data_IF_412559367686
#
_entry.id   IF_412559367686
#
_cell.length_a   1.000
_cell.length_b   1.000
_cell.length_c   1.000
_cell.angle_alpha   90.00
_cell.angle_beta   90.00
_cell.angle_gamma   90.00
#
_symmetry.space_group_name_H-M   'P 1'
#
loop_
_entity.id
_entity.type
_entity.pdbx_description
1 polymer ?
#
# COMPACT_ATOMS: atom_id res chain seq x y z
N UNK A 1 -39.41 -18.56 19.78
CA UNK A 1 -38.70 -18.05 21.01
C UNK A 1 -37.24 -19.31 20.87
N UNK A 2 -36.51 -19.05 19.69
CA UNK A 2 -35.21 -19.52 19.13
C UNK A 2 -34.20 -18.55 18.22
N UNK A 3 -34.54 -17.80 17.73
CA UNK A 3 -33.58 -16.99 16.90
C UNK A 3 -32.78 -15.78 17.85
N UNK A 4 -33.54 -15.37 18.74
CA UNK A 4 -32.50 -13.98 19.85
C UNK A 4 -31.43 -14.93 20.62
N UNK A 5 -31.76 -16.01 21.06
CA UNK A 5 -30.65 -16.89 21.70
C UNK A 5 -29.42 -17.35 20.99
N UNK A 6 -29.56 -17.84 19.41
CA UNK A 6 -28.60 -17.74 18.81
C UNK A 6 -27.63 -16.90 18.08
N UNK A 7 -28.75 -15.64 18.10
CA UNK A 7 -27.76 -14.22 17.53
C UNK A 7 -26.84 -13.96 18.82
N UNK A 8 -27.31 -14.06 19.66
CA UNK A 8 -26.32 -13.95 21.00
C UNK A 8 -25.16 -14.65 20.92
N UNK A 9 -24.79 -16.15 21.23
CA UNK A 9 -24.14 -16.79 21.15
C UNK A 9 -23.38 -16.57 20.05
N UNK A 10 -23.65 -16.17 18.49
CA UNK A 10 -22.35 -15.70 17.56
C UNK A 10 -21.10 -14.83 17.89
N UNK A 11 -21.97 -13.94 19.15
CA UNK A 11 -21.23 -13.03 19.30
C UNK A 11 -20.16 -13.20 20.47
N UNK A 12 -20.44 -14.51 21.00
CA UNK A 12 -19.27 -14.48 22.37
C UNK A 12 -18.24 -16.13 22.13
N UNK A 13 -17.42 -16.19 20.49
CA UNK A 13 -16.45 -16.72 20.18
C UNK A 13 -15.29 -16.00 19.91
N UNK A 14 -14.97 -14.76 20.22
CA UNK A 14 -13.28 -14.43 20.22
C UNK A 14 -12.91 -15.51 19.60
N UNK A 15 -12.22 -15.54 18.64
CA UNK A 15 -10.88 -16.63 18.07
C UNK A 15 -10.23 -15.83 18.89
N UNK A 16 -9.37 -17.05 19.54
CA UNK A 16 -8.06 -16.79 20.53
C UNK A 16 -7.14 -16.12 19.80
N UNK A 17 -6.96 -16.40 18.28
CA UNK A 17 -5.95 -15.49 17.50
C UNK A 17 -6.56 -14.14 17.96
N UNK A 18 -7.74 -13.96 17.51
CA UNK A 18 -7.94 -12.56 17.68
C UNK A 18 -7.89 -11.77 18.73
N UNK A 19 -8.26 -12.66 19.85
CA UNK A 19 -7.79 -12.51 21.27
C UNK A 19 -6.49 -11.93 21.97
N UNK A 20 -5.36 -12.84 20.98
CA UNK A 20 -4.01 -12.27 21.12
C UNK A 20 -3.41 -11.46 20.61
N UNK A 21 -4.11 -11.31 19.58
CA UNK A 21 -3.94 -9.68 18.39
C UNK A 21 -4.57 -9.00 19.30
N UNK A 22 -5.43 -8.49 19.34
CA UNK A 22 -6.31 -7.63 20.56
C UNK A 22 -5.19 -7.28 21.61
N UNK A 23 -5.24 -8.11 22.61
CA UNK A 23 -3.97 -7.57 23.44
C UNK A 23 -2.54 -7.51 23.17
N UNK A 24 -1.45 -7.74 21.74
CA UNK A 24 -0.94 -7.10 21.29
C UNK A 24 -0.92 -5.77 21.20
N UNK A 25 -2.22 -5.38 20.25
CA UNK A 25 -2.24 -4.03 19.91
C UNK A 25 -2.59 -2.92 20.76
N UNK A 26 -2.96 -3.65 22.21
CA UNK A 26 -3.26 -2.48 22.86
C UNK A 26 -2.19 -2.24 23.82
N UNK A 27 -0.88 -3.49 24.38
CA UNK A 27 -0.17 -3.15 24.50
C UNK A 27 0.98 -2.36 23.86
N UNK A 28 0.64 -2.38 22.00
CA UNK A 28 1.46 -1.43 21.72
C UNK A 28 1.07 -0.22 21.87
N UNK A 29 -0.14 0.22 21.52
CA UNK A 29 -0.74 1.18 21.52
C UNK A 29 -0.36 2.56 22.99
N UNK A 30 0.00 1.37 23.96
CA UNK A 30 0.42 1.85 25.23
C UNK A 30 2.27 2.15 25.29
N UNK A 31 2.88 1.60 24.71
CA UNK A 31 4.18 1.96 24.09
C UNK A 31 4.69 3.40 23.16
N UNK A 32 3.54 2.96 22.21
CA UNK A 32 3.69 4.18 21.28
C UNK A 32 3.53 5.58 22.26
N UNK A 33 3.09 5.65 23.26
CA UNK A 33 2.67 6.66 24.06
C UNK A 33 3.61 6.92 25.50
N UNK A 34 4.37 6.03 25.75
CA UNK A 34 5.10 5.60 26.68
C UNK A 34 4.45 5.72 27.87
N UNK A 35 3.70 4.43 28.19
CA UNK A 35 2.59 4.54 29.01
C UNK A 35 3.37 2.57 29.51
N UNK A 36 3.24 2.92 31.45
CA UNK A 36 3.85 1.78 31.79
C UNK A 36 3.66 0.20 31.22
N UNK A 37 4.25 -0.52 31.39
CA UNK A 37 3.53 -1.31 30.82
C UNK A 37 3.82 -1.89 29.08
N UNK A 38 3.53 -0.88 28.28
CA UNK A 38 3.81 -0.92 26.92
C UNK A 38 4.36 -1.85 26.52
N UNK A 39 4.48 -2.55 25.09
CA UNK A 39 4.88 -3.75 24.59
C UNK A 39 5.06 -3.00 23.23
N UNK A 40 6.25 -2.58 22.33
CA UNK A 40 6.20 -2.65 21.07
C UNK A 40 5.51 -4.08 20.15
N UNK A 41 5.09 -3.88 19.67
CA UNK A 41 4.49 -5.12 19.08
C UNK A 41 5.30 -6.28 18.17
N UNK A 42 5.14 -7.49 18.73
CA UNK A 42 5.86 -8.47 17.94
C UNK A 42 5.04 -9.78 17.44
N UNK A 43 5.00 -9.76 15.62
CA UNK A 43 4.35 -10.75 15.46
C UNK A 43 5.48 -11.62 14.58
N UNK A 44 6.57 -11.60 14.69
CA UNK A 44 7.12 -11.60 13.65
C UNK A 44 7.18 -13.66 13.59
N UNK A 45 7.20 -13.92 12.20
CA UNK A 45 6.98 -15.18 12.24
C UNK A 45 5.13 -15.78 12.38
N UNK A 46 4.28 -14.85 12.58
CA UNK A 46 2.90 -15.62 13.09
C UNK A 46 2.02 -15.63 12.37
N UNK A 47 1.39 -16.59 11.86
CA UNK A 47 0.32 -16.98 11.39
C UNK A 47 -0.79 -15.92 11.11
N UNK A 48 -1.09 -14.79 10.50
CA UNK A 48 -1.71 -13.60 10.97
C UNK A 48 -2.67 -13.53 9.92
N UNK A 49 -3.02 -14.97 8.78
CA UNK A 49 -4.02 -15.80 7.66
C UNK A 49 -5.11 -15.04 8.28
N UNK A 50 -5.70 -14.43 7.46
CA UNK A 50 -7.49 -13.98 7.49
C UNK A 50 -7.41 -12.77 8.92
N UNK A 51 -6.58 -12.80 9.30
CA UNK A 51 -6.63 -11.63 10.44
C UNK A 51 -7.61 -10.27 10.25
N UNK A 52 -7.86 -9.76 11.54
CA UNK A 52 -8.68 -8.52 11.21
C UNK A 52 -7.78 -7.08 11.53
N UNK A 53 -7.17 -6.36 11.23
CA UNK A 53 -6.34 -5.45 11.96
C UNK A 53 -6.75 -4.29 11.17
N UNK A 54 -7.60 -4.24 10.76
CA UNK A 54 -7.83 -3.09 9.97
C UNK A 54 -8.31 -1.83 11.15
N UNK A 55 -7.54 -0.32 10.76
CA UNK A 55 -6.75 0.31 11.19
C UNK A 55 -6.53 0.67 12.85
N UNK A 56 -5.60 -0.51 12.62
CA UNK A 56 -4.57 -0.53 13.91
C UNK A 56 -3.68 0.20 13.33
N UNK A 57 -3.22 0.73 14.56
CA UNK A 57 -1.83 1.36 15.23
C UNK A 57 -0.69 0.11 15.13
N UNK A 58 -0.17 -0.18 13.67
CA UNK A 58 1.45 -1.24 13.72
C UNK A 58 2.47 -0.40 13.45
N UNK A 59 2.19 1.11 14.00
CA UNK A 59 3.74 1.35 13.27
C UNK A 59 5.12 1.00 14.19
N UNK A 60 6.17 1.10 13.50
CA UNK A 60 7.26 0.35 14.48
C UNK A 60 7.21 -1.04 14.76
N UNK A 61 6.20 -1.47 14.55
CA UNK A 61 5.79 -3.16 14.41
C UNK A 61 7.04 -4.40 14.42
N UNK A 62 7.24 -5.32 14.43
CA UNK A 62 7.80 -6.32 13.72
C UNK A 62 6.93 -7.37 13.49
N UNK A 63 6.59 -7.16 11.85
CA UNK A 63 5.87 -8.46 11.25
C UNK A 63 6.38 -9.12 10.51
N UNK A 64 8.05 -9.52 10.53
CA UNK A 64 8.91 -9.85 9.38
C UNK A 64 8.93 -11.30 9.46
N UNK A 65 8.49 -12.19 8.79
CA UNK A 65 8.19 -13.50 7.67
C UNK A 65 7.27 -13.82 8.50
N UNK A 66 6.29 -13.03 8.93
CA UNK A 66 4.67 -13.37 9.66
C UNK A 66 3.79 -13.74 8.12
N UNK A 67 3.07 -14.55 8.21
CA UNK A 67 1.71 -14.94 6.87
C UNK A 67 0.20 -14.05 7.04
N UNK A 68 0.43 -13.04 6.09
CA UNK A 68 -0.68 -11.88 6.34
C UNK A 68 -1.65 -12.15 5.22
N UNK A 69 -1.40 -13.43 4.29
CA UNK A 69 -2.96 -13.46 3.88
C UNK A 69 -3.94 -13.94 3.79
N UNK A 70 -4.67 -12.98 3.13
CA UNK A 70 -6.23 -12.77 3.56
C UNK A 70 -6.51 -11.80 4.67
N UNK A 71 -5.22 -10.99 5.43
CA UNK A 71 -5.67 -10.24 6.47
C UNK A 71 -6.12 -9.18 6.01
N UNK A 72 -7.23 -8.59 7.26
CA UNK A 72 -7.87 -7.30 6.61
C UNK A 72 -6.59 -6.29 7.37
N UNK A 73 -6.00 -5.50 6.71
CA UNK A 73 -4.93 -4.61 7.21
C UNK A 73 -5.56 -2.99 6.63
N UNK A 74 -6.64 -2.99 6.03
CA UNK A 74 -7.32 -1.45 5.97
C UNK A 74 -7.41 -0.72 6.58
N UNK A 75 -6.92 0.85 6.10
CA UNK A 75 -6.12 1.73 6.86
C UNK A 75 -5.74 1.53 8.21
N UNK A 76 -4.86 0.17 8.47
CA UNK A 76 -3.75 0.23 9.31
C UNK A 76 -2.51 1.23 9.28
N UNK A 77 -1.86 1.29 10.04
CA UNK A 77 -0.43 2.67 10.09
C UNK A 77 0.78 1.61 10.36
N UNK A 78 1.49 0.94 9.02
CA UNK A 78 2.27 0.27 8.95
C UNK A 78 3.81 0.99 9.33
N UNK A 79 3.74 2.37 9.15
CA UNK A 79 4.59 3.32 9.04
C UNK A 79 5.82 2.57 10.06
N UNK A 80 6.82 2.52 9.35
CA UNK A 80 8.15 1.52 10.13
C UNK A 80 8.32 0.63 10.49
N UNK A 81 7.16 0.01 9.95
CA UNK A 81 6.99 -1.91 10.55
C UNK A 81 8.12 -2.74 9.76
N UNK A 82 8.79 -3.49 10.37
CA UNK A 82 9.34 -4.56 9.40
C UNK A 82 8.31 -5.79 8.93
N UNK A 83 8.61 -5.63 7.57
CA UNK A 83 7.72 -6.50 6.56
C UNK A 83 8.44 -7.74 6.16
N UNK A 84 9.64 -7.45 6.51
CA UNK A 84 10.73 -8.09 5.83
C UNK A 84 10.71 -9.59 5.70
N UNK A 85 10.34 -10.44 4.74
CA UNK A 85 10.39 -12.20 4.50
C UNK A 85 8.74 -12.12 4.80
N UNK A 86 7.51 -11.36 5.09
CA UNK A 86 6.33 -11.31 4.70
C UNK A 86 5.53 -11.78 3.79
N UNK A 87 4.75 -12.66 4.13
CA UNK A 87 3.83 -13.14 2.80
C UNK A 87 2.29 -12.95 3.08
N UNK A 88 1.78 -12.70 1.50
CA UNK A 88 0.34 -12.52 1.64
C UNK A 88 -0.02 -10.80 1.46
N UNK A 89 0.80 -10.21 1.87
CA UNK A 89 1.34 -8.69 1.07
C UNK A 89 1.54 -8.55 -0.37
N UNK A 90 0.47 -7.04 -0.62
CA UNK A 90 0.87 -7.53 -2.54
C UNK A 90 3.01 -7.43 -2.67
N UNK A 91 2.73 -8.21 -3.89
CA UNK A 91 3.91 -7.70 -4.41
C UNK A 91 3.87 -7.01 -5.38
N UNK A 92 5.20 -6.32 -6.10
CA UNK A 92 4.70 -5.35 -6.51
C UNK A 92 4.69 -6.04 -7.82
N UNK A 93 5.20 -6.61 -8.36
CA UNK A 93 5.22 -7.10 -9.65
C UNK A 93 3.62 -7.92 -9.84
N UNK A 94 3.31 -8.81 -9.17
CA UNK A 94 2.09 -9.47 -9.83
C UNK A 94 0.87 -8.19 -8.97
N UNK A 95 1.49 -7.04 -8.75
CA UNK A 95 -0.08 -5.99 -8.72
C UNK A 95 0.56 -5.48 -10.22
N UNK A 96 1.47 -5.16 -10.48
CA UNK A 96 1.66 -4.17 -11.55
C UNK A 96 1.21 -5.46 -12.74
N UNK A 97 1.18 -6.90 -13.05
CA UNK A 97 0.23 -7.72 -13.98
C UNK A 97 -0.95 -7.98 -13.78
N UNK A 98 -1.41 -7.49 -12.70
CA UNK A 98 -2.82 -7.59 -12.44
C UNK A 98 -3.89 -6.29 -12.76
N UNK A 99 -3.20 -5.00 -12.70
CA UNK A 99 -3.58 -4.11 -12.68
C UNK A 99 -3.28 -3.14 -13.71
N UNK A 100 -1.71 -3.26 -14.64
CA UNK A 100 -1.81 -2.37 -15.39
C UNK A 100 -1.47 -3.34 -16.81
N UNK A 101 -1.77 -2.53 -17.83
CA UNK A 101 -1.13 -3.11 -19.08
C UNK A 101 0.18 -3.33 -19.72
N UNK A 102 0.72 -4.56 -19.91
CA UNK A 102 1.97 -5.30 -20.12
C UNK A 102 2.78 -5.38 -21.44
N UNK A 103 3.48 -4.01 -21.76
CA UNK A 103 4.01 -4.14 -23.28
C UNK A 103 5.29 -5.43 -23.36
N UNK A 104 6.09 -4.73 -24.42
CA UNK A 104 7.16 -5.69 -24.58
C UNK A 104 8.29 -4.95 -24.15
N UNK A 105 8.17 -3.35 -23.23
CA UNK A 105 9.17 -2.94 -23.09
C UNK A 105 9.02 -2.47 -21.18
N UNK A 106 7.70 -2.86 -20.81
CA UNK A 106 7.18 -2.16 -19.52
C UNK A 106 6.42 -2.39 -19.35
N UNK A 107 5.60 -1.89 -18.39
CA UNK A 107 4.45 -1.09 -18.29
C UNK A 107 3.28 0.28 -18.67
N UNK A 108 2.21 0.15 -18.77
CA UNK A 108 1.71 1.06 -19.05
C UNK A 108 1.10 1.70 -18.19
N UNK A 109 1.35 3.02 -17.80
CA UNK A 109 0.83 4.18 -16.62
C UNK A 109 0.28 5.25 -16.99
N UNK A 110 -0.41 5.85 -16.15
CA UNK A 110 -1.30 7.19 -16.27
C UNK A 110 -1.12 8.18 -15.09
N UNK A 111 -0.89 9.22 -15.24
CA UNK A 111 -0.76 10.30 -14.53
C UNK A 111 -1.40 11.39 -15.38
N UNK A 112 -2.31 12.43 -13.85
CA UNK A 112 -2.60 14.20 -14.56
C UNK A 112 -1.73 14.83 -13.27
N UNK A 113 -1.03 15.74 -14.51
CA UNK A 113 -0.60 16.95 -13.87
C UNK A 113 -1.45 17.92 -13.13
N UNK A 114 -2.12 18.24 -12.28
CA UNK A 114 -2.80 19.59 -11.53
C UNK A 114 -2.35 20.29 -10.59
N UNK A 115 -3.01 20.80 -9.63
CA UNK A 115 -3.04 21.55 -9.04
C UNK A 115 -2.09 20.51 -7.28
N UNK A 116 -2.96 19.15 -7.51
CA UNK A 116 -2.97 18.29 -6.33
C UNK A 116 -1.08 17.96 -6.33
N UNK A 117 -0.87 17.36 -7.45
CA UNK A 117 0.10 16.85 -8.07
C UNK A 117 1.22 17.45 -8.92
N UNK A 118 1.53 19.05 -9.21
CA UNK A 118 2.07 19.49 -10.29
C UNK A 118 3.44 18.84 -10.57
N UNK A 119 3.74 19.30 -11.89
CA UNK A 119 5.07 19.09 -12.59
C UNK A 119 5.87 20.34 -12.14
N UNK A 120 6.93 19.63 -11.19
CA UNK A 120 8.07 20.62 -10.92
C UNK A 120 8.92 20.71 -11.96
N UNK A 121 9.10 22.45 -12.18
CA UNK A 121 10.32 22.98 -12.96
C UNK A 121 10.88 21.79 -14.09
N UNK A 122 11.63 21.09 -12.74
CA UNK A 122 12.33 20.19 -13.89
C UNK A 122 12.05 19.48 -15.04
N UNK A 123 11.00 19.19 -14.75
CA UNK A 123 10.47 18.00 -15.99
C UNK A 123 9.94 19.07 -16.93
N UNK A 124 10.37 18.10 -18.10
CA UNK A 124 9.67 18.72 -19.45
C UNK A 124 8.50 17.80 -19.68
N UNK A 125 7.34 17.86 -19.97
CA UNK A 125 6.29 17.22 -19.89
C UNK A 125 5.81 17.26 -21.47
N UNK A 126 6.19 16.11 -22.13
CA UNK A 126 6.03 16.31 -23.58
C UNK A 126 6.69 14.75 -23.64
N UNK A 127 6.17 14.24 -24.87
CA UNK A 127 6.31 13.14 -25.29
C UNK A 127 7.96 12.66 -25.61
N UNK A 128 8.03 11.15 -25.68
CA UNK A 128 9.56 10.81 -25.58
C UNK A 128 10.31 11.23 -24.16
N UNK A 129 9.79 11.87 -23.37
CA UNK A 129 10.57 12.31 -22.25
C UNK A 129 10.63 11.48 -21.27
N UNK A 130 11.79 11.44 -20.32
CA UNK A 130 11.63 10.44 -19.12
C UNK A 130 11.78 11.72 -18.03
N UNK A 131 10.66 11.28 -17.26
CA UNK A 131 10.27 12.18 -16.05
C UNK A 131 11.29 11.19 -14.48
N UNK A 132 11.81 11.58 -14.06
CA UNK A 132 12.63 11.18 -12.81
C UNK A 132 12.21 11.80 -11.66
N UNK A 133 12.05 10.85 -10.57
CA UNK A 133 12.37 11.01 -9.25
C UNK A 133 13.29 10.52 -8.23
N UNK A 134 13.68 10.79 -7.12
CA UNK A 134 13.28 9.81 -5.68
C UNK A 134 12.06 9.41 -5.16
N UNK A 135 11.95 7.96 -5.49
CA UNK A 135 10.91 7.26 -4.75
C UNK A 135 11.38 6.72 -3.65
N UNK A 136 10.18 6.80 -2.35
CA UNK A 136 11.20 6.83 -0.85
C UNK A 136 10.43 4.74 -1.32
N UNK A 137 11.48 3.74 -0.69
CA UNK A 137 11.18 2.62 -1.11
C UNK A 137 10.22 2.35 0.08
N UNK A 138 10.22 2.77 0.69
CA UNK A 138 9.09 2.52 2.06
C UNK A 138 7.81 2.55 1.30
N UNK A 139 7.22 1.22 1.66
CA UNK A 139 5.48 0.99 1.39
C UNK A 139 4.77 0.95 2.03
N UNK A 140 5.09 1.28 3.72
CA UNK A 140 4.60 1.29 4.71
C UNK A 140 3.97 3.40 4.68
N UNK A 141 4.91 3.92 3.72
CA UNK A 141 4.53 5.46 4.07
C UNK A 141 3.48 5.71 2.96
N UNK A 142 2.29 6.24 3.41
CA UNK A 142 1.45 6.82 2.50
C UNK A 142 1.57 7.76 1.53
N UNK A 143 2.43 8.85 2.16
CA UNK A 143 2.48 9.96 1.42
C UNK A 143 4.09 10.21 0.79
N UNK A 144 4.10 9.49 -0.24
CA UNK A 144 5.33 8.91 -1.31
C UNK A 144 6.36 10.22 -1.19
N UNK A 145 7.78 10.23 -1.72
CA UNK A 145 7.79 10.92 -2.68
C UNK A 145 8.20 10.03 -3.72
N UNK A 146 8.48 10.11 -5.08
CA UNK A 146 8.32 9.78 -6.20
C UNK A 146 7.56 10.23 -7.41
N UNK A 147 7.35 9.84 -8.66
CA UNK A 147 6.42 10.00 -9.61
C UNK A 147 5.06 9.16 -9.14
N UNK A 148 4.15 10.22 -9.13
CA UNK A 148 3.01 9.10 -8.73
C UNK A 148 1.88 8.73 -9.86
N UNK A 149 1.70 7.55 -10.20
CA UNK A 149 0.96 7.38 -11.13
C UNK A 149 -0.23 5.97 -11.18
N UNK A 150 -1.01 5.87 -11.63
CA UNK A 150 -1.99 4.98 -11.92
C UNK A 150 -2.30 4.31 -12.59
N UNK A 151 -3.74 3.21 -13.04
CA UNK A 151 -4.30 2.65 -13.93
C UNK A 151 -5.18 4.06 -14.69
N UNK A 152 -5.94 3.95 -15.51
CA UNK A 152 -6.12 4.90 -16.46
C UNK A 152 -7.68 5.05 -15.61
N UNK A 153 -8.15 4.01 -15.66
CA UNK A 153 -9.91 4.73 -14.91
C UNK A 153 -9.72 5.21 -13.12
N UNK A 154 -8.74 4.78 -12.72
CA UNK A 154 -8.27 5.70 -11.35
C UNK A 154 -8.01 6.83 -11.50
N UNK A 155 -7.21 7.23 -12.29
CA UNK A 155 -6.59 8.88 -12.69
C UNK A 155 -8.19 9.49 -13.31
N UNK A 156 -9.00 8.85 -14.09
CA UNK A 156 -10.15 9.89 -14.20
C UNK A 156 -11.38 9.87 -13.61
N UNK A 157 -11.19 9.19 -12.53
CA UNK A 157 -11.98 9.07 -11.07
C UNK A 157 -11.59 10.07 -10.57
N UNK A 158 -10.19 10.45 -10.51
CA UNK A 158 -9.75 11.61 -9.69
C UNK A 158 -9.36 12.90 -9.84
N UNK A 159 -9.34 12.80 -11.28
CA UNK A 159 -8.68 14.36 -11.75
C UNK A 159 -9.49 14.73 -13.25
N UNK A 160 -9.76 15.76 -12.97
CA UNK A 160 -10.20 16.56 -14.33
C UNK A 160 -9.59 17.34 -15.14
N UNK A 161 -8.29 16.99 -15.18
CA UNK A 161 -7.04 17.73 -15.58
C UNK A 161 -6.75 16.73 -17.01
N UNK A 162 -6.16 16.93 -17.80
CA UNK A 162 -5.18 16.29 -18.75
C UNK A 162 -4.65 15.55 -18.21
N UNK A 163 -4.67 14.10 -18.70
CA UNK A 163 -4.03 13.02 -18.51
C UNK A 163 -2.97 12.45 -19.25
N UNK A 164 -1.82 12.23 -18.73
CA UNK A 164 -0.89 11.58 -20.01
C UNK A 164 -0.97 10.18 -19.76
N UNK A 165 -0.53 9.34 -21.03
CA UNK A 165 0.04 7.85 -20.83
C UNK A 165 1.39 7.83 -21.07
N UNK A 166 2.46 7.05 -19.79
CA UNK A 166 3.48 7.11 -19.63
C UNK A 166 3.63 5.83 -19.69
N UNK A 167 5.12 5.06 -19.91
CA UNK A 167 5.63 3.56 -19.67
C UNK A 167 6.72 3.76 -18.59
N UNK A 168 6.48 2.64 -17.85
CA UNK A 168 7.73 2.53 -16.81
C UNK A 168 8.20 1.20 -17.80
N UNK A 169 9.72 1.33 -18.26
CA UNK A 169 10.23 0.25 -18.72
C UNK A 169 10.88 -0.79 -17.73
N UNK A 170 11.17 -1.72 -17.90
CA UNK A 170 11.58 -3.00 -17.12
C UNK A 170 12.84 -2.83 -16.14
N UNK A 171 13.67 -2.35 -16.63
CA UNK A 171 15.29 -1.61 -16.46
C UNK A 171 14.70 -0.89 -14.93
N UNK A 172 13.30 0.05 -15.17
CA UNK A 172 13.03 0.93 -14.21
C UNK A 172 12.09 0.37 -13.35
N UNK A 173 12.18 -1.19 -13.34
CA UNK A 173 11.10 -1.73 -12.09
C UNK A 173 11.31 -1.45 -10.72
N UNK A 174 13.22 -1.92 -10.33
CA UNK A 174 13.40 -1.65 -8.70
C UNK A 174 12.94 -0.46 -8.02
N UNK A 175 12.87 1.21 -9.34
CA UNK A 175 13.04 2.25 -8.63
C UNK A 175 10.55 2.30 -8.17
N UNK A 176 10.10 1.11 -8.63
CA UNK A 176 8.62 1.11 -8.45
C UNK A 176 8.19 0.67 -6.91
N UNK A 177 7.32 1.55 -6.23
CA UNK A 177 7.45 1.38 -5.15
C UNK A 177 5.08 1.37 -4.88
N UNK A 178 5.27 -0.03 -4.90
CA UNK A 178 3.28 -0.49 -4.29
C UNK A 178 3.16 -0.30 -3.04
N UNK A 179 2.27 1.00 -2.62
CA UNK A 179 2.14 1.35 -1.07
C UNK A 179 1.34 0.59 -0.51
N UNK A 180 1.08 -0.07 0.42
CA UNK A 180 0.35 -1.36 1.50
C UNK A 180 -1.10 -0.49 1.31
N UNK A 181 -2.24 -1.30 1.16
CA UNK A 181 -3.23 -0.66 0.96
C UNK A 181 -3.73 0.03 0.14
N UNK A 182 -3.11 0.62 -1.34
CA UNK A 182 -2.77 1.38 -2.16
C UNK A 182 -4.41 1.31 -2.47
N UNK A 183 -4.79 2.36 -3.19
CA UNK A 183 -6.38 2.29 -3.71
C UNK A 183 -5.97 2.17 -4.91
N UNK A 184 -4.95 2.59 -5.69
CA UNK A 184 -4.49 2.26 -7.21
C UNK A 184 -3.17 3.00 -7.58
N UNK A 185 -3.20 3.89 -6.90
CA UNK A 185 -1.81 4.55 -7.09
C UNK A 185 -0.74 4.08 -6.66
N UNK A 186 0.39 4.22 -7.70
CA UNK A 186 1.89 3.05 -7.09
C UNK A 186 2.96 4.61 -7.41
N UNK A 187 4.03 4.37 -6.79
CA UNK A 187 5.53 5.33 -7.04
C UNK A 187 6.16 4.59 -8.05
N UNK A 188 6.99 5.48 -8.51
CA UNK A 188 7.54 4.93 -9.40
C UNK A 188 9.17 6.26 -9.29
N UNK A 189 10.01 6.06 -9.76
CA UNK A 189 11.33 6.69 -9.68
C UNK A 189 11.79 7.56 -11.07
N UNK A 190 11.08 6.04 -12.33
CA UNK A 190 11.09 7.13 -13.99
C UNK A 190 9.71 6.64 -14.36
N UNK A 191 9.58 7.67 -15.60
CA UNK A 191 8.34 7.11 -16.24
C UNK A 191 8.94 8.08 -17.67
N UNK A 192 8.83 7.05 -19.07
CA UNK A 192 8.70 8.14 -19.91
C UNK A 192 7.24 8.62 -20.35
N UNK A 193 7.18 9.90 -20.78
CA UNK A 193 5.83 10.11 -21.05
C UNK A 193 5.47 9.76 -22.99
N UNK A 194 4.59 8.66 -22.71
CA UNK A 194 4.43 8.65 -23.95
C UNK A 194 3.24 9.26 -24.91
N UNK A 195 2.43 10.31 -24.29
CA UNK A 195 1.83 11.93 -25.10
C UNK A 195 0.68 11.65 -24.02
N UNK A 196 -0.35 12.74 -24.75
CA UNK A 196 -1.87 12.73 -23.85
C UNK A 196 -2.63 12.03 -24.02
N UNK A 197 -3.51 11.29 -23.32
CA UNK A 197 -4.79 10.22 -23.94
C UNK A 197 -5.83 11.46 -24.44
N UNK A 198 -6.68 11.07 -25.08
CA UNK A 198 -7.53 11.84 -25.89
C UNK A 198 -8.91 11.58 -24.90
#
# INVERSE_FOLDING_TARGET
MSTLRETNLRFKEENKMDAEIKNILELHKKWMINEEGGIRADMSYADLSGANMSGADLSYADLSCADLRHANLSDADLRRADLSGAVGILDAIDYLGANFERTNEGYIVFKAFDSHYPAPDRWEIKEGEVITEICNPDRTCQCGCGINVAPYQRVKATHESTIYKLLIKFEWLAGVVVPFGTDGNIRTSRAQILGKVE
#
